data_IF_541357741216
#
_entry.id   IF_541357741216
#
_cell.length_a   1.000
_cell.length_b   1.000
_cell.length_c   1.000
_cell.angle_alpha   90.00
_cell.angle_beta   90.00
_cell.angle_gamma   90.00
#
_symmetry.space_group_name_H-M   'P 1'
#
loop_
_entity.id
_entity.type
_entity.pdbx_description
1 polymer ?
#
# COMPACT_ATOMS: atom_id res chain seq x y z
N UNK A 1 -5.78 6.30 -23.94
CA UNK A 1 -7.70 6.74 -23.60
C UNK A 1 -8.69 6.94 -24.76
N UNK A 2 -8.30 7.28 -25.63
CA UNK A 2 -9.22 8.01 -26.70
C UNK A 2 -9.63 9.35 -26.85
N UNK A 3 -9.23 9.71 -25.59
CA UNK A 3 -9.75 11.07 -25.23
C UNK A 3 -9.73 12.62 -25.93
N UNK A 4 -10.15 12.51 -27.66
CA UNK A 4 -10.18 13.04 -28.66
C UNK A 4 -10.56 14.43 -28.26
N UNK A 5 -11.20 14.85 -27.53
CA UNK A 5 -11.66 16.25 -27.15
C UNK A 5 -11.24 16.75 -25.59
N UNK A 6 -10.32 16.56 -25.63
CA UNK A 6 -9.24 16.65 -24.10
C UNK A 6 -7.92 16.87 -24.35
N UNK A 7 -7.41 17.96 -23.75
CA UNK A 7 -6.01 17.94 -23.51
C UNK A 7 -5.30 19.00 -24.38
N UNK A 8 -6.11 19.49 -24.49
CA UNK A 8 -5.97 21.64 -25.45
C UNK A 8 -6.84 22.56 -24.99
N UNK A 9 -6.50 23.49 -24.85
CA UNK A 9 -7.74 24.88 -25.05
C UNK A 9 -7.75 25.29 -26.65
N UNK A 10 -8.79 24.47 -27.39
CA UNK A 10 -8.97 24.73 -28.37
C UNK A 10 -10.29 24.32 -28.77
N UNK A 11 -11.30 25.43 -30.04
CA UNK A 11 -12.21 25.29 -30.26
C UNK A 11 -12.79 23.63 -30.78
N UNK A 12 -14.15 22.97 -30.02
CA UNK A 12 -14.65 22.17 -30.19
C UNK A 12 -13.78 21.02 -28.91
N UNK A 13 -13.32 21.03 -28.28
CA UNK A 13 -12.39 20.46 -26.75
C UNK A 13 -13.38 21.24 -25.69
N UNK A 14 -13.34 19.88 -24.88
CA UNK A 14 -14.03 20.08 -23.27
C UNK A 14 -13.66 21.47 -22.33
N UNK A 15 -14.33 22.41 -22.02
CA UNK A 15 -13.35 23.41 -20.84
C UNK A 15 -12.87 22.52 -19.77
N UNK A 16 -12.26 21.85 -20.14
CA UNK A 16 -11.33 20.93 -18.70
C UNK A 16 -10.33 21.65 -18.19
N UNK A 17 -9.95 22.89 -17.85
CA UNK A 17 -8.63 23.89 -17.54
C UNK A 17 -8.63 24.22 -16.58
N UNK A 18 -7.45 24.52 -16.09
CA UNK A 18 -6.67 25.13 -14.49
C UNK A 18 -6.27 26.27 -14.71
N UNK A 19 -6.51 26.95 -13.81
CA UNK A 19 -5.76 28.70 -14.02
C UNK A 19 -5.13 28.53 -12.58
N UNK A 20 -3.67 29.14 -12.93
CA UNK A 20 -2.55 28.66 -11.54
C UNK A 20 -1.86 30.49 -11.64
N UNK A 21 -1.51 30.63 -10.39
CA UNK A 21 -1.23 31.98 -10.05
C UNK A 21 0.26 32.71 -11.17
N UNK A 22 1.24 31.58 -11.46
CA UNK A 22 2.54 31.04 -11.93
C UNK A 22 3.18 29.99 -12.13
N UNK A 23 4.35 29.53 -13.05
CA UNK A 23 4.93 28.37 -13.25
C UNK A 23 6.03 28.00 -11.85
N UNK A 24 5.92 28.67 -11.14
CA UNK A 24 6.77 28.56 -9.87
C UNK A 24 6.46 28.32 -9.40
N UNK A 25 5.13 28.84 -8.39
CA UNK A 25 4.46 28.43 -7.20
C UNK A 25 3.32 27.11 -7.58
N UNK A 26 2.81 27.43 -8.90
CA UNK A 26 2.24 26.39 -9.07
C UNK A 26 0.69 26.52 -8.76
N UNK A 27 0.47 27.61 -7.78
CA UNK A 27 -0.84 27.58 -7.10
C UNK A 27 -2.24 27.75 -7.65
N UNK A 28 -3.53 27.03 -7.68
CA UNK A 28 -4.39 26.65 -8.38
C UNK A 28 -5.36 27.61 -7.84
N UNK A 29 -5.84 28.88 -8.93
CA UNK A 29 -6.90 29.82 -8.71
C UNK A 29 -7.82 29.59 -8.50
N UNK A 30 -7.90 28.41 -9.82
CA UNK A 30 -9.38 28.52 -10.72
C UNK A 30 -8.94 26.82 -11.51
N UNK A 31 -10.36 25.57 -10.66
CA UNK A 31 -10.71 24.67 -11.72
C UNK A 31 -12.14 24.74 -12.54
N UNK A 32 -11.96 24.42 -14.06
CA UNK A 32 -13.10 24.46 -14.98
C UNK A 32 -13.35 22.71 -14.95
N UNK A 33 -14.40 22.42 -15.14
CA UNK A 33 -14.93 21.64 -15.84
C UNK A 33 -16.23 21.66 -16.97
N UNK A 34 -15.44 21.04 -17.47
CA UNK A 34 -16.92 21.03 -19.17
C UNK A 34 -17.51 22.78 -19.13
N UNK A 35 -16.26 23.62 -18.77
CA UNK A 35 -17.30 24.98 -18.85
C UNK A 35 -17.71 25.92 -17.21
N UNK A 36 -17.84 24.67 -16.36
CA UNK A 36 -18.53 25.01 -15.17
C UNK A 36 -17.27 25.33 -14.23
N UNK A 37 -17.11 26.56 -13.50
CA UNK A 37 -16.11 27.05 -12.48
C UNK A 37 -16.46 25.70 -11.44
N UNK A 38 -15.26 24.86 -10.99
CA UNK A 38 -15.68 23.92 -10.00
C UNK A 38 -15.02 24.02 -8.52
N UNK A 39 -14.07 25.17 -8.83
CA UNK A 39 -13.20 25.95 -7.55
C UNK A 39 -12.56 26.94 -7.56
N UNK A 40 -12.73 28.28 -6.81
CA UNK A 40 -11.83 28.78 -6.79
C UNK A 40 -11.85 29.91 -5.61
N UNK A 41 -11.09 29.05 -4.79
CA UNK A 41 -10.69 28.85 -3.10
C UNK A 41 -11.74 28.36 -2.57
N UNK A 42 -12.98 27.98 -2.84
CA UNK A 42 -13.59 27.14 -2.84
C UNK A 42 -14.21 26.18 -3.53
N UNK A 43 -14.34 24.32 -3.04
CA UNK A 43 -14.65 23.44 -3.60
C UNK A 43 -16.08 23.70 -4.35
N UNK A 44 -17.10 23.65 -5.63
CA UNK A 44 -18.42 23.95 -5.79
C UNK A 44 -18.99 22.67 -5.90
N UNK A 45 -20.16 22.79 -4.86
CA UNK A 45 -21.04 21.45 -5.28
C UNK A 45 -20.95 20.67 -7.00
N UNK A 46 -21.24 19.71 -7.08
CA UNK A 46 -21.17 18.66 -8.06
C UNK A 46 -22.20 17.79 -8.41
N UNK A 47 -23.02 17.73 -8.73
CA UNK A 47 -23.89 16.52 -8.98
C UNK A 47 -23.06 15.07 -8.98
N UNK A 48 -22.83 14.40 -8.23
CA UNK A 48 -22.30 12.78 -7.86
C UNK A 48 -23.55 12.12 -8.90
N UNK A 49 -23.17 11.20 -9.97
CA UNK A 49 -24.14 10.66 -10.38
C UNK A 49 -24.69 9.39 -9.61
N UNK A 50 -26.08 8.77 -9.25
CA UNK A 50 -26.14 7.59 -8.51
C UNK A 50 -24.94 6.42 -9.45
N UNK A 51 -24.80 5.56 -8.37
CA UNK A 51 -24.23 4.54 -8.72
C UNK A 51 -25.14 3.09 -8.35
N UNK A 52 -24.87 2.05 -8.96
CA UNK A 52 -25.64 1.14 -9.24
C UNK A 52 -25.24 0.47 -8.29
N UNK A 53 -25.97 -0.09 -7.04
CA UNK A 53 -25.75 -0.39 -5.95
C UNK A 53 -25.14 -2.20 -5.81
N UNK A 54 -25.80 -2.67 -6.81
CA UNK A 54 -24.53 -3.93 -6.94
C UNK A 54 -23.21 -3.71 -7.66
N UNK A 55 -22.83 -2.51 -8.19
CA UNK A 55 -21.28 -2.07 -8.46
C UNK A 55 -20.85 -1.97 -7.16
N UNK A 56 -21.53 -1.15 -6.29
CA UNK A 56 -21.36 -0.76 -4.88
C UNK A 56 -20.33 -2.12 -4.26
N UNK A 57 -21.45 -2.74 -4.35
CA UNK A 57 -21.39 -3.94 -3.57
C UNK A 57 -20.39 -5.05 -3.91
N UNK A 58 -20.39 -5.36 -5.27
CA UNK A 58 -18.95 -5.62 -5.58
C UNK A 58 -17.70 -5.04 -5.18
N UNK A 59 -17.60 -3.53 -5.44
CA UNK A 59 -16.32 -2.84 -5.44
C UNK A 59 -16.05 -3.13 -3.61
N UNK A 60 -16.77 -3.44 -2.87
CA UNK A 60 -16.70 -3.56 -1.58
C UNK A 60 -16.73 -5.22 -0.94
N UNK A 61 -16.73 -6.17 -1.96
CA UNK A 61 -16.83 -7.50 -1.70
C UNK A 61 -15.64 -8.14 -2.42
N UNK A 62 -14.37 -7.80 -1.67
CA UNK A 62 -13.34 -8.25 -2.96
C UNK A 62 -12.36 -8.73 -1.46
N UNK A 63 -12.48 -9.21 -0.31
CA UNK A 63 -11.53 -10.05 0.73
C UNK A 63 -12.00 -11.10 0.90
N UNK A 64 -11.35 -12.05 0.77
CA UNK A 64 -11.50 -13.37 0.74
C UNK A 64 -10.62 -14.20 1.61
N UNK A 65 -10.15 -13.78 2.68
CA UNK A 65 -9.22 -14.22 3.66
C UNK A 65 -9.91 -15.10 4.64
N UNK A 66 -9.84 -16.27 5.12
CA UNK A 66 -9.70 -16.96 6.54
C UNK A 66 -9.11 -16.05 7.87
N UNK A 67 -9.45 -16.11 8.78
CA UNK A 67 -8.82 -15.60 10.03
C UNK A 67 -7.46 -16.27 10.24
N UNK A 68 -6.06 -15.30 10.21
CA UNK A 68 -4.71 -15.18 10.17
C UNK A 68 -4.57 -15.56 11.91
N UNK A 69 -3.48 -16.55 12.04
CA UNK A 69 -2.82 -16.49 13.36
C UNK A 69 -1.18 -16.37 13.52
N UNK A 70 -0.47 -16.11 14.71
CA UNK A 70 0.52 -15.99 14.35
C UNK A 70 1.17 -17.85 13.91
N UNK A 71 0.79 -18.58 13.67
CA UNK A 71 0.95 -19.69 13.32
C UNK A 71 1.53 -19.75 12.04
N UNK A 72 0.10 -18.65 10.84
CA UNK A 72 0.57 -18.64 9.57
C UNK A 72 1.78 -17.63 9.33
N UNK A 73 2.44 -17.42 10.17
CA UNK A 73 3.86 -16.54 9.89
C UNK A 73 4.91 -17.55 10.47
N UNK A 74 4.83 -18.54 11.12
CA UNK A 74 6.02 -18.81 11.28
C UNK A 74 6.40 -20.08 10.52
N UNK A 75 7.70 -20.00 10.02
CA UNK A 75 8.69 -20.67 9.13
C UNK A 75 9.79 -21.04 10.24
N UNK A 76 10.45 -22.20 10.21
CA UNK A 76 12.09 -22.63 10.77
C UNK A 76 12.88 -22.33 9.38
N UNK A 77 12.52 -22.60 8.55
CA UNK A 77 13.92 -22.70 7.64
C UNK A 77 14.02 -21.13 6.97
N UNK A 78 15.32 -21.38 6.57
CA UNK A 78 15.94 -19.96 6.01
C UNK A 78 15.35 -19.47 5.02
N UNK A 79 14.91 -18.54 4.43
CA UNK A 79 14.29 -17.22 3.23
C UNK A 79 15.27 -16.53 3.62
N UNK A 80 15.40 -16.03 1.84
CA UNK A 80 16.09 -15.08 1.27
C UNK A 80 15.72 -14.11 2.15
N UNK A 81 17.11 -13.06 1.94
CA UNK A 81 16.77 -11.55 2.65
C UNK A 81 16.87 -10.32 1.49
N UNK A 82 15.48 -10.14 1.50
CA UNK A 82 15.47 -9.14 -0.02
C UNK A 82 15.88 -7.35 1.35
N UNK A 83 17.27 -6.89 0.58
CA UNK A 83 17.94 -5.95 1.49
C UNK A 83 16.72 -4.63 0.36
N UNK A 84 16.87 -3.87 0.91
CA UNK A 84 16.13 -2.26 0.18
C UNK A 84 17.79 -1.88 -0.07
N UNK A 85 17.53 -0.70 -0.81
CA UNK A 85 18.56 0.34 -1.49
C UNK A 85 17.82 1.27 -1.29
N UNK A 86 18.70 2.02 -0.40
CA UNK A 86 17.74 3.26 -0.31
C UNK A 86 18.03 4.49 -1.11
N UNK A 87 16.32 4.65 -1.36
CA UNK A 87 15.89 6.03 -2.23
C UNK A 87 16.17 5.42 -3.38
N UNK A 88 16.11 3.72 -3.37
CA UNK A 88 15.74 3.04 -4.60
C UNK A 88 14.56 2.12 -5.03
N UNK A 89 13.97 1.78 -5.74
CA UNK A 89 12.65 0.39 -5.58
C UNK A 89 13.38 -0.59 -6.00
N UNK A 90 14.35 -0.68 -6.57
CA UNK A 90 15.21 -2.02 -6.58
C UNK A 90 15.49 -3.09 -5.54
N UNK A 91 15.87 -3.68 -5.18
CA UNK A 91 16.52 -4.65 -4.31
C UNK A 91 17.83 -5.06 -4.52
N UNK A 92 18.19 -6.00 -3.19
CA UNK A 92 19.43 -6.70 -3.46
C UNK A 92 19.47 -8.40 -2.89
N UNK A 93 20.15 -8.66 -3.07
CA UNK A 93 20.01 -10.54 -2.20
C UNK A 93 21.06 -9.50 -0.98
N UNK A 94 20.54 -9.92 0.18
CA UNK A 94 21.21 -9.77 1.48
C UNK A 94 21.23 -10.81 2.20
N UNK A 95 21.58 -11.80 1.82
CA UNK A 95 21.66 -13.31 2.16
C UNK A 95 20.19 -14.11 2.66
N UNK A 96 20.56 -15.09 3.74
CA UNK A 96 19.61 -15.65 4.29
C UNK A 96 19.43 -15.06 6.05
N UNK A 97 18.12 -15.78 6.04
CA UNK A 97 17.83 -15.18 8.05
C UNK A 97 16.97 -16.74 8.27
N UNK A 98 17.04 -16.97 9.42
CA UNK A 98 15.77 -18.20 10.14
C UNK A 98 15.06 -17.71 11.42
N UNK A 99 15.12 -15.91 11.22
CA UNK A 99 14.62 -15.51 12.34
C UNK A 99 15.01 -13.88 12.61
N UNK A 100 14.15 -13.41 13.17
CA UNK A 100 14.05 -11.79 12.83
C UNK A 100 15.32 -10.99 13.96
N UNK A 101 16.10 -10.37 13.00
CA UNK A 101 17.42 -9.86 14.01
C UNK A 101 17.71 -8.47 14.22
N UNK A 102 16.86 -8.22 15.42
CA UNK A 102 16.56 -6.36 14.96
C UNK A 102 17.69 -5.38 15.08
N UNK A 103 19.03 -6.63 15.61
CA UNK A 103 20.42 -5.53 15.47
C UNK A 103 20.55 -5.49 14.07
N UNK A 104 20.49 -6.48 13.41
CA UNK A 104 20.62 -6.41 11.52
C UNK A 104 20.07 -5.69 10.94
N UNK A 105 19.15 -4.86 11.54
CA UNK A 105 17.26 -5.16 10.72
C UNK A 105 16.94 -5.58 9.73
N UNK A 106 17.13 -7.35 10.33
CA UNK A 106 16.27 -8.29 9.55
C UNK A 106 14.97 -8.46 10.18
N UNK A 107 14.07 -7.88 9.30
CA UNK A 107 12.42 -8.20 9.67
C UNK A 107 11.74 -9.39 9.11
N UNK A 108 10.64 -9.84 9.67
CA UNK A 108 9.79 -10.67 8.80
C UNK A 108 8.70 -10.31 8.25
N UNK A 109 8.74 -10.19 6.77
CA UNK A 109 7.54 -9.76 5.69
C UNK A 109 7.32 -11.10 5.01
N UNK A 110 5.60 -11.06 4.60
CA UNK A 110 4.67 -11.50 3.97
C UNK A 110 3.77 -10.93 3.22
N UNK A 111 3.72 -11.72 2.17
CA UNK A 111 2.48 -11.81 1.25
C UNK A 111 1.47 -12.65 1.55
N UNK A 112 0.20 -12.34 1.82
CA UNK A 112 -0.99 -13.05 2.05
C UNK A 112 -2.07 -12.87 0.44
N UNK A 113 -2.02 -13.71 0.24
CA UNK A 113 -3.57 -13.97 -1.05
C UNK A 113 -4.78 -13.78 -0.52
N UNK A 114 -5.35 -12.52 -1.28
CA UNK A 114 -6.56 -11.91 -0.70
C UNK A 114 -7.86 -12.35 -1.52
N UNK A 115 -7.95 -12.70 -2.72
CA UNK A 115 -8.81 -12.59 -3.62
C UNK A 115 -9.57 -14.18 -3.64
N UNK A 116 -8.98 -15.20 -3.65
CA UNK A 116 -9.74 -16.34 -3.82
C UNK A 116 -9.85 -17.02 -2.62
N UNK A 117 -9.38 -16.77 -1.29
CA UNK A 117 -9.11 -17.72 -0.13
C UNK A 117 -8.28 -18.96 -0.03
N UNK A 118 -6.95 -19.14 -0.89
CA UNK A 118 -6.71 -19.88 -1.19
C UNK A 118 -5.10 -20.16 -0.09
N UNK A 119 -5.54 -19.14 1.10
CA UNK A 119 -4.33 -19.35 1.93
C UNK A 119 -2.83 -19.80 2.10
N UNK A 120 -2.67 -19.01 0.41
CA UNK A 120 -1.73 -19.12 0.21
C UNK A 120 -0.52 -17.59 0.96
N UNK A 121 0.22 -18.06 1.64
CA UNK A 121 1.31 -16.92 2.44
C UNK A 121 2.59 -17.37 1.78
N UNK A 122 3.48 -15.77 0.96
CA UNK A 122 4.72 -16.07 0.72
C UNK A 122 5.24 -15.52 2.40
N UNK A 123 6.25 -16.40 2.76
CA UNK A 123 7.39 -15.38 3.96
C UNK A 123 8.81 -15.27 3.38
N UNK A 124 9.23 -14.65 4.02
CA UNK A 124 10.61 -14.19 3.49
C UNK A 124 11.22 -13.29 4.91
N UNK A 125 12.25 -12.28 4.46
CA UNK A 125 12.47 -11.86 5.15
C UNK A 125 13.18 -10.26 4.66
N UNK A 126 13.21 -8.93 5.28
CA UNK A 126 13.94 -7.74 4.85
C UNK A 126 14.41 -7.03 5.46
N UNK A 127 15.74 -6.32 5.11
CA UNK A 127 16.78 -5.97 5.93
C UNK A 127 16.36 -4.26 5.26
N UNK A 128 16.82 -3.38 6.19
CA UNK A 128 16.86 -1.99 5.91
C UNK A 128 15.27 -1.23 6.54
N UNK A 129 14.36 -1.94 6.48
CA UNK A 129 13.10 -1.06 6.59
C UNK A 129 13.06 -0.03 7.82
N UNK A 130 13.95 -0.69 9.11
CA UNK A 130 13.72 0.02 10.14
C UNK A 130 13.32 0.09 11.17
N UNK A 131 11.85 -0.75 11.71
CA UNK A 131 10.89 -1.11 12.04
C UNK A 131 11.52 -1.74 13.39
N UNK A 132 11.40 -1.36 14.67
CA UNK A 132 11.94 -1.52 15.83
C UNK A 132 10.56 -2.64 17.01
N UNK A 133 9.46 -2.06 16.58
CA UNK A 133 8.49 -2.74 17.41
C UNK A 133 7.48 -2.85 16.51
N UNK A 134 5.90 -3.73 16.61
CA UNK A 134 4.88 -3.88 15.85
C UNK A 134 4.97 -4.55 14.18
N UNK A 135 4.29 -4.03 13.55
CA UNK A 135 4.13 -4.72 12.10
C UNK A 135 3.23 -3.46 11.46
N UNK A 136 3.59 -3.58 10.31
CA UNK A 136 2.80 -2.68 9.46
C UNK A 136 2.98 -3.57 8.12
N UNK A 137 0.82 -3.19 7.99
CA UNK A 137 0.42 -3.70 7.07
C UNK A 137 -0.08 -2.75 6.11
N UNK A 138 -0.24 -3.49 4.15
CA UNK A 138 -1.35 -2.56 3.45
C UNK A 138 -1.95 -3.59 2.33
N UNK A 139 -2.63 -3.47 2.19
CA UNK A 139 -3.60 -3.97 0.40
C UNK A 139 -2.79 -3.17 -1.00
N UNK A 140 -2.30 -2.20 -0.34
CA UNK A 140 -1.91 -1.88 -1.47
C UNK A 140 -0.32 -2.59 -1.81
N UNK A 141 -0.15 -3.71 -3.26
CA UNK A 141 0.88 -4.27 -2.88
C UNK A 141 0.50 -4.65 -4.76
N UNK A 142 2.05 -3.84 -5.40
CA UNK A 142 1.71 -4.15 -6.68
C UNK A 142 1.53 -5.47 -7.05
N UNK A 143 1.26 -6.09 -8.17
CA UNK A 143 0.38 -5.27 -8.94
C UNK A 143 -0.78 -5.84 -8.64
N UNK A 144 -0.69 -7.19 -7.77
CA UNK A 144 -1.76 -8.15 -7.46
C UNK A 144 -2.73 -7.79 -5.92
N UNK A 145 -2.21 -6.70 -5.44
CA UNK A 145 -3.10 -5.81 -4.34
C UNK A 145 -3.42 -6.87 -3.33
N UNK A 146 -2.74 -7.86 -3.40
CA UNK A 146 -2.67 -8.88 -2.13
C UNK A 146 -2.26 -7.80 -0.45
N UNK A 147 -2.36 -8.57 0.66
CA UNK A 147 -1.80 -8.38 1.35
C UNK A 147 -0.33 -8.10 1.96
N UNK A 148 -0.07 -7.17 2.33
CA UNK A 148 1.31 -7.25 2.35
C UNK A 148 1.43 -6.66 4.14
N UNK A 149 2.41 -7.17 4.80
CA UNK A 149 2.82 -7.10 6.14
C UNK A 149 4.72 -7.47 6.55
N UNK A 150 4.79 -6.47 7.47
CA UNK A 150 6.00 -6.76 8.02
C UNK A 150 6.03 -6.20 9.18
N UNK A 151 6.57 -7.20 10.25
CA UNK A 151 6.80 -7.42 11.52
C UNK A 151 7.78 -7.47 12.28
N UNK A 152 7.94 -7.49 13.72
CA UNK A 152 9.15 -7.67 14.58
C UNK A 152 8.23 -8.86 15.34
N UNK A 153 7.00 -9.36 15.20
CA UNK A 153 6.62 -10.84 15.80
C UNK A 153 5.48 -11.14 15.13
N UNK A 154 5.08 -12.47 14.52
CA UNK A 154 4.53 -13.23 14.06
C UNK A 154 2.62 -12.53 14.73
N UNK A 155 2.92 -12.39 15.94
CA UNK A 155 1.41 -11.89 16.32
C UNK A 155 1.13 -10.48 15.90
N UNK A 156 1.93 -9.85 16.29
CA UNK A 156 1.19 -8.88 15.35
C UNK A 156 1.20 -8.42 13.94
N UNK A 157 1.94 -9.36 12.74
CA UNK A 157 1.92 -9.55 11.88
C UNK A 157 0.33 -10.17 11.64
N UNK A 158 0.03 -10.74 12.75
CA UNK A 158 -1.41 -11.87 11.94
C UNK A 158 -2.57 -10.59 12.40
N UNK A 159 -2.15 -9.85 13.79
CA UNK A 159 -3.12 -8.97 13.72
C UNK A 159 -3.63 -8.07 13.00
N UNK A 160 -2.36 -7.14 12.42
CA UNK A 160 -2.60 -5.93 11.28
C UNK A 160 -2.87 -6.49 10.55
N UNK A 161 -2.62 -7.86 9.68
CA UNK A 161 -3.27 -8.44 8.58
C UNK A 161 -4.91 -8.53 8.84
N UNK A 162 -4.84 -9.12 9.78
CA UNK A 162 -6.76 -9.34 10.24
C UNK A 162 -7.44 -8.05 10.14
N UNK A 163 -6.37 -6.84 10.99
CA UNK A 163 -7.17 -5.36 10.56
C UNK A 163 -7.20 -5.44 9.46
N UNK A 164 -6.66 -5.34 8.61
CA UNK A 164 -6.98 -4.89 6.66
C UNK A 164 -7.92 -5.46 6.36
N UNK A 165 -7.78 -7.28 7.16
CA UNK A 165 -9.32 -8.22 6.28
C UNK A 165 -11.00 -7.30 6.73
N UNK A 166 -10.69 -6.69 8.01
CA UNK A 166 -11.91 -6.56 8.86
C UNK A 166 -12.15 -5.09 8.00
N UNK A 167 -11.22 -4.20 7.59
CA UNK A 167 -11.48 -2.68 7.04
C UNK A 167 -11.79 -3.16 5.45
N UNK A 168 -11.72 -4.40 5.25
CA UNK A 168 -11.46 -4.39 3.38
C UNK A 168 -10.87 -3.73 2.72
N UNK A 169 -9.30 -3.95 3.69
CA UNK A 169 -8.33 -2.94 2.62
C UNK A 169 -8.12 -1.63 3.44
N UNK A 170 -6.84 -1.80 3.02
CA UNK A 170 -5.95 -0.08 3.75
C UNK A 170 -4.69 -0.12 4.38
N UNK A 171 -4.61 0.52 5.00
CA UNK A 171 -3.42 0.38 5.71
C UNK A 171 -3.26 0.31 7.15
N UNK A 172 -2.52 -0.40 8.05
CA UNK A 172 -2.36 -0.55 9.27
C UNK A 172 -1.46 -0.41 9.97
N UNK A 173 -0.93 0.47 10.88
CA UNK A 173 -0.03 0.23 11.79
C UNK A 173 -0.24 -0.08 13.42
N UNK A 174 0.35 -1.23 13.66
CA UNK A 174 0.22 -1.74 14.99
C UNK A 174 1.37 -2.18 15.87
N UNK A 175 1.27 -2.25 17.59
CA UNK A 175 2.22 -2.55 18.05
C UNK A 175 1.13 -3.55 19.64
N UNK A 176 2.03 -4.21 19.80
CA UNK A 176 0.96 -5.06 21.09
C UNK A 176 -0.33 -5.16 20.77
N UNK A 177 -0.69 -5.51 19.67
CA UNK A 177 -2.42 -5.95 19.59
C UNK A 177 -2.97 -4.63 19.58
N UNK A 178 -2.88 -3.60 19.81
CA UNK A 178 -3.21 -1.67 19.40
C UNK A 178 -2.69 -1.42 18.33
N UNK A 179 -3.86 -1.06 17.47
CA UNK A 179 -3.93 -0.07 16.57
C UNK A 179 -3.34 1.24 16.85
N UNK A 180 -2.31 1.67 15.92
CA UNK A 180 -1.75 3.25 16.18
C UNK A 180 -1.80 4.12 15.24
N UNK A 181 -1.93 3.60 13.84
CA UNK A 181 -2.49 4.42 12.38
C UNK A 181 -3.27 3.50 11.66
N UNK A 182 -3.96 3.55 11.23
CA UNK A 182 -4.70 3.09 10.36
C UNK A 182 -5.84 4.09 8.94
N UNK A 183 -5.95 3.45 7.93
CA UNK A 183 -6.48 4.13 6.71
C UNK A 183 -7.17 3.24 5.98
N UNK A 184 -8.66 3.52 5.93
CA UNK A 184 -9.19 2.08 5.44
C UNK A 184 -9.42 2.37 3.97
N UNK A 185 -9.52 1.65 2.92
CA UNK A 185 -9.40 1.23 1.48
C UNK A 185 -10.44 0.40 0.99
N UNK A 186 -11.73 0.42 1.11
CA UNK A 186 -12.78 -0.56 1.48
C UNK A 186 -13.30 -0.43 -0.13
N UNK A 187 -13.11 0.47 -0.89
CA UNK A 187 -13.50 -0.04 -2.68
C UNK A 187 -12.18 -0.59 -3.19
N UNK A 188 -12.69 -1.71 -3.63
CA UNK A 188 -11.45 -2.77 -3.97
C UNK A 188 -10.09 -2.96 -3.18
N UNK A 189 -10.36 -2.62 -1.85
CA UNK A 189 -8.85 -2.62 -1.34
C UNK A 189 -7.97 -1.53 -1.83
N UNK A 190 -8.25 -0.74 -2.25
CA UNK A 190 -7.31 0.25 -2.63
C UNK A 190 -7.93 2.23 -2.68
N UNK A 191 -8.85 1.97 -2.37
CA UNK A 191 -9.36 3.10 -2.42
C UNK A 191 -10.82 3.83 -1.26
N UNK A 192 -10.97 4.65 -1.35
CA UNK A 192 -11.62 5.50 0.11
C UNK A 192 -13.24 5.61 -0.62
N UNK A 193 -14.04 6.05 0.12
CA UNK A 193 -15.44 6.72 0.03
C UNK A 193 -15.22 7.61 0.90
N UNK A 194 -13.99 8.20 1.80
CA UNK A 194 -14.54 8.86 2.59
C UNK A 194 -13.41 10.21 1.84
N UNK A 195 -13.39 11.38 2.42
CA UNK A 195 -13.20 12.44 1.69
C UNK A 195 -11.69 12.55 1.57
N UNK A 196 -11.50 13.40 0.33
CA UNK A 196 -9.68 13.37 -0.12
C UNK A 196 -9.31 13.90 1.83
N UNK A 197 -9.87 14.97 2.52
CA UNK A 197 -8.86 15.40 3.59
C UNK A 197 -8.74 14.17 4.72
N UNK A 198 -10.35 13.87 5.13
CA UNK A 198 -9.85 12.33 5.97
C UNK A 198 -8.54 11.36 5.39
N UNK A 199 -8.62 11.41 4.41
CA UNK A 199 -7.82 10.10 4.03
C UNK A 199 -6.35 10.43 4.09
N UNK A 200 -6.35 11.30 3.31
CA UNK A 200 -4.91 12.42 3.69
C UNK A 200 -4.29 12.70 5.57
N UNK A 201 -5.30 13.18 6.47
CA UNK A 201 -4.98 13.17 7.60
C UNK A 201 -4.90 11.88 8.12
N UNK A 202 -5.33 11.07 7.92
CA UNK A 202 -5.02 9.22 8.34
C UNK A 202 -4.26 8.74 8.12
N UNK A 203 -3.60 8.94 6.39
CA UNK A 203 -2.30 8.67 6.36
C UNK A 203 -1.11 9.32 6.69
N UNK A 204 -1.41 10.48 6.98
CA UNK A 204 -0.44 11.03 7.70
C UNK A 204 -0.04 10.57 9.10
N UNK A 205 -1.06 10.93 9.73
CA UNK A 205 -0.60 9.74 11.35
C UNK A 205 -0.36 8.41 11.34
N UNK A 206 -0.85 7.73 10.49
CA UNK A 206 -0.52 6.64 10.25
C UNK A 206 1.43 6.41 9.75
N UNK A 207 1.82 7.15 9.03
CA UNK A 207 3.07 7.76 8.81
C UNK A 207 3.77 7.97 9.98
N UNK A 208 2.84 8.80 10.68
CA UNK A 208 4.02 9.34 11.95
C UNK A 208 4.47 8.35 13.05
N UNK A 209 2.78 6.87 13.23
CA UNK A 209 3.12 5.94 14.15
C UNK A 209 4.39 4.73 13.40
N UNK A 210 4.21 4.86 12.12
CA UNK A 210 5.17 3.93 11.71
C UNK A 210 6.37 4.50 11.72
N UNK A 211 7.01 5.82 11.50
CA UNK A 211 7.87 6.82 11.85
C UNK A 211 8.15 6.17 13.70
N UNK A 212 7.16 6.39 14.05
CA UNK A 212 7.60 6.41 15.74
C UNK A 212 8.25 5.00 16.05
N UNK A 213 7.44 3.76 15.60
CA UNK A 213 7.84 2.27 15.94
C UNK A 213 9.26 2.30 15.11
N UNK A 214 9.71 2.96 14.34
CA UNK A 214 11.31 3.08 13.70
C UNK A 214 11.72 2.77 12.58
N UNK A 215 10.08 2.81 11.57
CA UNK A 215 10.64 2.95 10.14
C UNK A 215 11.62 4.07 10.31
N UNK A 216 11.97 3.58 8.97
CA UNK A 216 13.49 4.46 8.15
C UNK A 216 12.93 5.85 7.54
N UNK A 217 13.24 7.11 8.31
CA UNK A 217 12.42 8.50 7.54
C UNK A 217 13.23 8.63 6.28
N UNK A 218 14.35 7.89 5.31
CA UNK A 218 14.67 7.82 4.45
C UNK A 218 13.69 7.05 3.48
N UNK A 219 12.67 6.56 3.52
CA UNK A 219 11.55 5.58 2.92
C UNK A 219 10.24 6.20 3.33
N UNK A 220 9.05 6.45 2.62
CA UNK A 220 7.58 6.29 2.11
C UNK A 220 7.00 4.70 3.21
N UNK A 221 6.91 4.59 4.53
CA UNK A 221 6.70 3.05 5.11
C UNK A 221 5.75 2.07 4.14
N UNK A 222 4.91 2.72 3.43
CA UNK A 222 3.57 1.80 2.82
C UNK A 222 4.27 1.54 1.48
N UNK A 223 4.45 2.61 0.81
CA UNK A 223 4.56 2.67 -0.92
C UNK A 223 5.86 2.03 -1.00
N UNK A 224 6.78 2.04 0.03
CA UNK A 224 7.80 0.91 -0.02
C UNK A 224 7.24 -0.76 -0.01
N UNK A 225 6.70 -0.91 0.86
CA UNK A 225 6.12 -2.77 0.76
C UNK A 225 5.66 -2.80 -0.44
N UNK A 226 4.76 -1.94 -0.68
CA UNK A 226 4.07 -1.99 -1.90
C UNK A 226 4.64 -2.53 -3.22
N UNK A 227 5.73 -2.27 -3.38
CA UNK A 227 7.04 -3.13 -4.25
C UNK A 227 7.52 -4.13 -4.11
N UNK A 228 7.37 -4.42 -2.87
CA UNK A 228 8.54 -5.66 -2.14
C UNK A 228 7.62 -6.87 -3.01
N UNK A 229 6.40 -6.69 -3.23
CA UNK A 229 5.80 -8.07 -3.54
C UNK A 229 5.94 -7.96 -5.48
N UNK A 230 6.42 -7.18 -6.39
CA UNK A 230 6.24 -6.93 -7.57
C UNK A 230 7.31 -7.55 -8.51
N UNK A 231 6.95 -8.92 -8.80
CA UNK A 231 8.14 -9.96 -9.06
C UNK A 231 8.78 -9.32 -10.63
N UNK A 232 8.60 -8.11 -11.67
CA UNK A 232 9.68 -7.10 -12.28
C UNK A 232 10.49 -6.30 -12.05
N UNK A 233 10.59 -6.40 -10.80
CA UNK A 233 11.62 -4.95 -9.83
C UNK A 233 12.53 -5.91 -9.67
N UNK A 234 14.13 -6.02 -10.12
CA UNK A 234 15.35 -6.72 -9.50
C UNK A 234 15.49 -6.32 -8.17
N UNK A 235 16.31 -7.23 -7.40
CA UNK A 235 16.53 -8.38 -7.38
C UNK A 235 15.45 -9.34 -7.12
N UNK A 236 15.59 -8.87 -5.51
CA UNK A 236 14.85 -10.65 -4.93
C UNK A 236 13.15 -9.62 -4.60
N UNK A 237 12.13 -10.56 -5.07
CA UNK A 237 10.75 -9.78 -4.79
C UNK A 237 9.60 -11.08 -3.78
N UNK A 238 8.71 -10.87 -3.41
CA UNK A 238 8.19 -11.55 -2.44
C UNK A 238 6.61 -11.45 -2.87
N UNK A 239 6.24 -12.74 -3.95
CA UNK A 239 4.88 -13.05 -3.93
C UNK A 239 4.47 -14.12 -3.04
N UNK A 240 2.87 -14.18 -3.46
CA UNK A 240 2.44 -15.43 -2.45
C UNK A 240 3.17 -16.42 -2.24
N UNK A 241 4.00 -16.95 -3.04
CA UNK A 241 4.77 -18.77 -2.93
C UNK A 241 6.36 -18.11 -2.17
N UNK A 242 6.75 -17.46 -1.62
CA UNK A 242 7.87 -17.28 -0.97
C UNK A 242 9.05 -16.11 -1.81
N UNK A 243 9.85 -15.88 -1.52
CA UNK A 243 10.62 -15.11 -2.25
C UNK A 243 10.98 -15.58 -3.63
N UNK A 244 11.14 -14.71 -4.87
CA UNK A 244 11.37 -14.88 -5.82
C UNK A 244 12.68 -14.15 -6.14
N UNK A 245 13.67 -14.91 -7.35
CA UNK A 245 14.34 -13.89 -7.34
C UNK A 245 14.23 -13.65 -9.35
N UNK A 246 14.19 -12.44 -9.20
CA UNK A 246 13.45 -11.63 -11.00
C UNK A 246 14.22 -11.84 -11.60
N UNK A 247 16.09 -11.96 -11.31
CA UNK A 247 16.65 -12.03 -12.24
C UNK A 247 17.19 -13.36 -12.96
N UNK A 248 16.78 -14.70 -12.28
CA UNK A 248 16.99 -15.85 -12.85
C UNK A 248 15.57 -16.38 -12.61
N UNK A 249 14.51 -15.75 -12.77
CA UNK A 249 13.17 -16.49 -12.55
C UNK A 249 13.27 -17.47 -12.00
N UNK A 250 13.18 -17.59 -10.79
CA UNK A 250 13.15 -18.59 -9.77
C UNK A 250 12.82 -18.63 -8.35
N UNK A 251 12.15 -19.12 -7.74
CA UNK A 251 11.75 -19.12 -6.23
C UNK A 251 13.15 -19.60 -5.52
N UNK A 252 13.47 -18.88 -4.52
CA UNK A 252 14.88 -18.83 -3.96
C UNK A 252 14.37 -19.64 -2.26
#
# INVERSE_FOLDING_TARGET
FLLNNRGAIAPGYLADFVVIDNWENFEIEMVYKKGKLMYDGVLRDFDTPEIDPYLVKRAHDTFHVAPLSAADFTDKRPHAVIGMVPGEIVSEDAGYADHIDLEQDILKIAVIERHKNTHHIGLGYIKGYGLRHGAVATSISHDSHNIIVVGTSEEDMAAAANRIVENRGGITVMDGGQILGEVALPIAGIMSDDSLVMVNSALEAAKDEAFRLGVSRGIDPFMTLSFMALPVIPSLRLPTRGVFDVLTQRYV
#
